data_IF_411171217921
#
_entry.id   IF_411171217921
#
_cell.length_a   1.000
_cell.length_b   1.000
_cell.length_c   1.000
_cell.angle_alpha   90.00
_cell.angle_beta   90.00
_cell.angle_gamma   90.00
#
_symmetry.space_group_name_H-M   'P 1'
#
loop_
_entity.id
_entity.type
_entity.pdbx_description
1 polymer ?
#
# COMPACT_ATOMS: atom_id res chain seq x y z
N UNK A 1 4.82 6.07 8.76
CA UNK A 1 5.40 4.20 8.99
C UNK A 1 4.02 3.97 10.45
N UNK A 2 4.33 2.62 10.45
CA UNK A 2 3.54 1.65 11.23
C UNK A 2 4.65 1.02 12.85
N UNK A 3 4.25 1.27 13.66
CA UNK A 3 4.76 0.42 14.80
C UNK A 3 3.58 -0.51 15.67
N UNK A 4 3.75 -1.72 15.50
CA UNK A 4 3.07 -2.62 15.81
C UNK A 4 3.25 -2.31 17.71
N UNK A 5 2.12 -2.02 18.25
CA UNK A 5 1.91 -2.89 19.60
C UNK A 5 2.55 -3.78 20.69
N UNK A 6 1.48 -4.86 19.80
CA UNK A 6 1.73 -6.05 20.03
C UNK A 6 2.20 -6.83 18.81
N UNK A 7 2.72 -8.36 19.46
CA UNK A 7 2.68 -9.10 18.24
C UNK A 7 1.13 -9.51 17.44
N UNK A 8 1.22 -10.26 16.57
CA UNK A 8 0.44 -10.28 15.68
C UNK A 8 0.45 -10.37 14.04
N UNK A 9 -1.04 -10.42 13.75
CA UNK A 9 -1.39 -10.25 12.11
C UNK A 9 -2.39 -9.06 11.80
N UNK A 10 -1.19 -8.01 10.76
CA UNK A 10 -1.57 -6.67 11.00
C UNK A 10 -2.60 -6.67 9.20
N UNK A 11 -3.24 -6.10 8.69
CA UNK A 11 -3.57 -5.43 7.44
C UNK A 11 -3.79 -4.26 7.63
N UNK A 12 -3.02 -3.96 6.41
CA UNK A 12 -3.21 -2.59 5.37
C UNK A 12 -3.86 -2.79 4.91
N UNK A 13 -4.59 -1.75 4.45
CA UNK A 13 -5.61 -1.66 3.24
C UNK A 13 -5.64 0.07 2.47
N UNK A 14 -4.69 0.26 1.38
CA UNK A 14 -5.29 1.76 0.91
C UNK A 14 -6.27 1.64 -0.01
N UNK A 15 -7.23 2.54 0.02
CA UNK A 15 -8.50 2.83 -0.86
C UNK A 15 -7.97 3.94 -0.84
N UNK A 16 -8.25 4.55 -2.53
CA UNK A 16 -8.15 5.38 -3.23
C UNK A 16 -9.87 6.69 -2.91
N UNK A 17 -10.03 7.26 -2.24
CA UNK A 17 -11.20 7.97 -2.21
C UNK A 17 -11.35 9.20 -2.84
N UNK A 18 -11.02 9.49 -4.35
CA UNK A 18 -10.98 10.26 -5.33
C UNK A 18 -9.46 10.49 -6.33
N UNK A 19 -9.80 11.02 -7.19
CA UNK A 19 -8.63 11.78 -7.99
C UNK A 19 -8.20 13.23 -8.42
N UNK A 20 -6.82 13.58 -8.23
CA UNK A 20 -6.21 14.63 -8.07
C UNK A 20 -7.01 15.77 -9.43
N UNK A 21 -7.13 16.84 -9.58
CA UNK A 21 -7.53 17.68 -11.14
C UNK A 21 -6.96 17.31 -11.95
N UNK A 22 -7.49 17.25 -13.20
CA UNK A 22 -6.93 16.91 -14.30
C UNK A 22 -6.63 15.12 -14.46
N UNK A 23 -6.30 14.51 -13.63
CA UNK A 23 -5.97 12.95 -13.85
C UNK A 23 -7.31 12.39 -14.54
N UNK A 24 -7.07 11.82 -15.42
CA UNK A 24 -8.39 11.14 -16.51
C UNK A 24 -8.56 9.90 -16.28
N UNK A 25 -7.93 9.50 -15.06
CA UNK A 25 -7.74 7.63 -15.51
C UNK A 25 -8.29 6.71 -14.64
N UNK A 26 -8.44 5.68 -13.89
CA UNK A 26 -9.19 5.56 -12.62
C UNK A 26 -8.32 5.26 -11.60
N UNK A 27 -8.84 5.54 -10.21
CA UNK A 27 -8.01 4.96 -9.23
C UNK A 27 -7.54 3.87 -8.70
N UNK A 28 -6.35 3.55 -8.91
CA UNK A 28 -5.69 2.59 -8.98
C UNK A 28 -4.07 2.32 -8.32
N UNK A 29 -4.22 1.46 -7.12
CA UNK A 29 -3.60 2.12 -5.88
C UNK A 29 -2.51 1.11 -6.27
N UNK A 30 -1.05 1.39 -5.51
CA UNK A 30 -0.13 0.57 -5.16
C UNK A 30 0.77 0.32 -3.97
N UNK A 31 0.76 -0.14 -3.53
CA UNK A 31 1.39 -0.38 -1.85
C UNK A 31 3.00 -1.15 -2.15
N UNK A 32 3.85 -1.00 -1.04
CA UNK A 32 4.72 -1.52 -0.40
C UNK A 32 5.40 -1.35 1.12
N UNK A 33 5.53 -2.31 1.08
CA UNK A 33 5.76 -1.96 3.08
C UNK A 33 7.40 -2.70 3.20
N UNK A 34 7.79 -1.88 3.60
CA UNK A 34 9.65 -2.13 3.84
C UNK A 34 9.93 -1.97 5.70
N UNK A 35 10.87 -2.40 5.50
CA UNK A 35 11.71 -2.96 6.92
C UNK A 35 12.33 -1.04 7.25
N UNK A 36 12.56 -0.22 5.97
CA UNK A 36 13.55 0.61 6.54
C UNK A 36 13.06 2.00 5.22
N UNK A 37 13.34 2.83 5.72
CA UNK A 37 12.81 3.47 5.09
C UNK A 37 13.63 4.12 4.21
N UNK A 38 14.73 4.15 3.96
CA UNK A 38 15.89 5.00 2.86
C UNK A 38 16.03 3.53 1.63
N UNK A 39 16.00 1.99 1.90
CA UNK A 39 16.24 1.48 1.18
C UNK A 39 15.04 0.70 0.33
N UNK A 40 15.64 0.62 -0.81
CA UNK A 40 14.02 0.01 -2.02
C UNK A 40 14.64 -1.04 -2.35
N UNK A 41 16.04 -1.84 -2.08
CA UNK A 41 16.20 -3.17 -2.67
C UNK A 41 15.06 -4.21 -2.02
N UNK A 42 15.31 -5.33 -2.74
CA UNK A 42 14.67 -6.51 -2.57
C UNK A 42 14.77 -7.23 -1.10
N UNK A 43 15.61 -6.78 -0.43
CA UNK A 43 15.83 -7.17 1.28
C UNK A 43 14.86 -6.29 1.81
N UNK A 44 15.14 -4.59 1.84
CA UNK A 44 14.34 -4.24 2.33
C UNK A 44 12.60 -4.31 2.15
N UNK A 45 12.21 -5.09 0.78
CA UNK A 45 10.60 -5.26 1.03
C UNK A 45 10.59 -6.53 1.58
N UNK A 46 9.12 -5.91 2.34
CA UNK A 46 8.49 -6.56 3.05
C UNK A 46 7.36 -7.71 2.27
N UNK A 47 6.19 -6.80 1.96
CA UNK A 47 5.52 -7.04 0.98
C UNK A 47 5.01 -5.73 -0.13
N UNK A 48 4.64 -6.49 -1.33
CA UNK A 48 3.95 -5.81 -2.30
C UNK A 48 2.36 -6.10 -2.31
N UNK A 49 1.21 -5.10 -3.10
CA UNK A 49 0.42 -5.73 -3.61
C UNK A 49 -0.30 -3.99 -4.51
N UNK A 50 -0.36 -4.42 -5.80
CA UNK A 50 -1.18 -3.64 -6.53
C UNK A 50 -2.53 -3.44 -6.59
N UNK A 51 -3.33 -5.28 -6.79
CA UNK A 51 -5.10 -5.24 -6.73
C UNK A 51 -4.72 -5.91 -5.94
N UNK A 52 -6.31 -5.75 -5.02
CA UNK A 52 -6.90 -6.99 -4.48
C UNK A 52 -7.78 -7.83 -5.23
N UNK A 53 -8.36 -7.47 -6.36
CA UNK A 53 -9.10 -8.23 -7.34
C UNK A 53 -9.59 -8.00 -8.77
N UNK A 54 -8.37 -8.01 -9.50
CA UNK A 54 -8.51 -7.44 -10.53
C UNK A 54 -9.82 -7.88 -11.08
N UNK A 55 -10.24 -9.45 -11.26
CA UNK A 55 -11.53 -10.14 -11.65
C UNK A 55 -12.60 -9.33 -11.22
N UNK A 56 -12.83 -9.01 -10.07
CA UNK A 56 -13.84 -7.89 -9.45
C UNK A 56 -13.45 -6.08 -10.21
N UNK A 57 -12.60 -6.19 -10.49
CA UNK A 57 -12.23 -4.69 -10.67
C UNK A 57 -11.89 -3.91 -9.48
N UNK A 58 -11.29 -4.91 -7.74
CA UNK A 58 -11.00 -4.16 -7.07
C UNK A 58 -9.41 -3.67 -7.22
N UNK A 59 -9.30 -2.57 -7.37
CA UNK A 59 -7.84 -2.04 -7.47
C UNK A 59 -6.93 -0.79 -6.22
N UNK A 60 -7.49 -1.60 -5.39
CA UNK A 60 -7.29 -1.35 -4.18
C UNK A 60 -5.94 -2.21 -3.87
N UNK A 61 -5.19 -1.68 -2.74
CA UNK A 61 -4.26 -2.32 -2.25
C UNK A 61 -4.21 -3.18 -0.98
N UNK A 62 -3.60 -4.44 -0.62
CA UNK A 62 -3.89 -4.97 0.85
C UNK A 62 -3.20 -5.85 1.15
N UNK A 63 -2.19 -5.39 2.05
CA UNK A 63 -0.98 -6.16 2.65
C UNK A 63 -1.64 -6.59 4.19
N UNK A 64 -1.49 -8.24 3.86
CA UNK A 64 -1.11 -8.92 5.43
C UNK A 64 0.17 -8.93 5.91
N UNK A 65 0.49 -8.70 7.05
CA UNK A 65 1.69 -9.07 7.52
C UNK A 65 1.77 -9.18 9.04
N UNK A 66 2.74 -10.05 9.22
CA UNK A 66 2.95 -10.44 10.82
C UNK A 66 4.26 -9.48 11.06
N UNK A 67 3.78 -9.14 12.63
CA UNK A 67 4.81 -8.28 13.23
C UNK A 67 4.87 -8.44 14.60
N UNK A 68 6.51 -8.39 14.95
CA UNK A 68 6.58 -8.49 16.20
C UNK A 68 6.20 -6.86 17.34
N UNK A 69 5.83 -7.28 18.69
CA UNK A 69 5.87 -6.19 18.95
C UNK A 69 6.82 -5.09 19.30
N UNK A 70 6.87 -4.11 19.06
CA UNK A 70 7.69 -2.82 18.90
C UNK A 70 7.97 -2.96 17.25
N UNK A 71 8.07 -3.89 16.53
CA UNK A 71 9.06 -3.79 15.10
C UNK A 71 7.94 -2.36 14.45
N UNK A 72 8.79 -1.82 13.80
CA UNK A 72 8.60 -0.66 12.86
C UNK A 72 8.42 -1.29 11.32
N UNK A 73 8.03 -0.42 10.48
CA UNK A 73 7.53 -0.73 9.46
C UNK A 73 7.49 0.77 8.27
N UNK A 74 7.78 0.66 7.03
CA UNK A 74 7.74 1.88 6.57
C UNK A 74 6.43 1.60 5.23
N UNK A 75 5.30 2.17 5.05
CA UNK A 75 4.48 1.74 3.87
C UNK A 75 4.14 2.64 3.09
N UNK A 76 4.68 2.57 1.54
CA UNK A 76 4.36 3.32 0.86
C UNK A 76 3.30 3.05 0.01
N UNK A 77 2.40 4.60 -0.56
CA UNK A 77 1.44 4.15 -1.30
C UNK A 77 1.51 4.94 -2.36
N UNK A 78 1.63 4.64 -3.48
CA UNK A 78 1.79 5.28 -4.98
C UNK A 78 0.04 5.27 -5.91
N UNK A 79 0.14 5.34 -7.50
CA UNK A 79 -0.70 4.94 -7.70
C UNK A 79 0.40 3.88 -9.01
N UNK A 80 -0.63 2.87 -9.67
CA UNK A 80 0.24 1.71 -10.49
C UNK A 80 0.32 2.25 -11.60
N UNK A 81 1.28 2.12 -12.40
CA UNK A 81 2.18 2.80 -13.37
C UNK A 81 2.79 1.84 -14.30
N UNK A 82 1.93 1.63 -16.25
CA UNK A 82 2.45 0.93 -16.91
C UNK A 82 3.19 1.52 -17.87
N UNK A 83 4.41 0.54 -18.22
CA UNK A 83 4.71 1.89 -20.03
C UNK A 83 4.45 2.77 -20.13
N UNK A 84 4.99 3.32 -19.02
CA UNK A 84 5.06 5.61 -19.07
C UNK A 84 3.24 5.78 -18.82
N UNK A 85 2.32 5.11 -18.70
CA UNK A 85 1.16 5.55 -18.34
C UNK A 85 1.34 6.60 -16.91
N UNK A 86 0.78 7.67 -16.73
CA UNK A 86 0.65 8.39 -15.62
C UNK A 86 -0.39 7.25 -14.87
N UNK A 87 0.69 7.49 -13.90
CA UNK A 87 -0.16 6.39 -12.59
C UNK A 87 -1.11 7.13 -11.18
N UNK A 88 -1.92 6.94 -10.57
CA UNK A 88 -3.29 7.03 -10.04
C UNK A 88 -2.29 8.51 -9.42
N UNK A 89 -3.32 9.73 -9.12
CA UNK A 89 -3.11 10.31 -8.05
C UNK A 89 -3.93 10.89 -7.53
N UNK A 90 -4.00 10.97 -5.98
CA UNK A 90 -4.96 11.75 -5.35
C UNK A 90 -5.04 11.31 -4.02
N UNK A 91 -6.10 11.82 -3.07
CA UNK A 91 -6.50 11.26 -1.87
C UNK A 91 -6.38 10.07 -1.43
N UNK A 92 -6.18 9.23 -0.54
CA UNK A 92 -6.48 8.11 0.16
C UNK A 92 -6.28 7.98 1.37
N UNK A 93 -7.22 7.04 2.20
CA UNK A 93 -7.10 6.38 3.63
C UNK A 93 -6.76 4.98 3.50
N UNK A 94 -5.25 5.07 4.35
CA UNK A 94 -5.13 4.04 4.87
C UNK A 94 -5.40 3.64 6.28
N UNK A 95 -6.38 2.17 5.72
CA UNK A 95 -6.69 1.58 7.21
C UNK A 95 -5.76 0.66 7.33
N UNK A 96 -5.40 0.12 9.46
CA UNK A 96 -4.97 -0.57 9.73
C UNK A 96 -4.92 -1.12 10.76
N UNK A 97 -5.25 -2.92 10.69
CA UNK A 97 -6.12 -3.76 11.74
C UNK A 97 -5.89 -4.41 12.06
N UNK A 98 -5.45 -4.84 13.03
CA UNK A 98 -5.10 -6.13 14.04
C UNK A 98 -6.12 -7.15 13.78
N UNK A 99 -5.72 -8.35 13.03
CA UNK A 99 -6.38 -9.40 13.20
C UNK A 99 -6.38 -10.52 13.82
#
# INVERSE_FOLDING_TARGET
NFTADAAGTYAFQAEATGVAPGFMGQPDTLMWIRSHCRFSDWVAELACNDDVNTQAGDLSSLITLELEAGQSVYIFIDGYSKDGEIGWTGPYVLAVNAM
#
